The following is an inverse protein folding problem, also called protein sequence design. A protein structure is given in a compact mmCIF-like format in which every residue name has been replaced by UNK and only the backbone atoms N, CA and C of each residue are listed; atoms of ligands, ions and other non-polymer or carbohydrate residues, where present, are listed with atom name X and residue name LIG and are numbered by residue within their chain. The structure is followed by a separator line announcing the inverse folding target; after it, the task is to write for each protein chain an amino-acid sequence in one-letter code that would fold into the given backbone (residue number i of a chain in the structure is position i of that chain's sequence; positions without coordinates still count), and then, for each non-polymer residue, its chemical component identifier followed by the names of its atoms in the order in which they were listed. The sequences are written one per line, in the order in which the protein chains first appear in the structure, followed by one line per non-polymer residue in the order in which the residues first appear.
data_IF_008675178161
#
_entry.id   IF_008675178161
#
_cell.length_a   1.000
_cell.length_b   1.000
_cell.length_c   1.000
_cell.angle_alpha   90.00
_cell.angle_beta   90.00
_cell.angle_gamma   90.00
#
_symmetry.space_group_name_H-M   'P 1'
#
loop_
_entity.id
_entity.type
_entity.pdbx_description
1 polymer ?
#
# COMPACT_ATOMS: atom_id res chain seq x y z
N UNK A 1 -17.25 -18.01 -12.73
CA UNK A 1 -15.74 -18.63 -13.48
C UNK A 1 -14.83 -17.65 -13.14
N UNK A 2 -14.60 -16.69 -13.59
CA UNK A 2 -13.93 -15.32 -13.61
C UNK A 2 -12.87 -15.03 -12.01
N UNK A 3 -13.60 -15.30 -11.27
CA UNK A 3 -13.37 -15.47 -9.79
C UNK A 3 -12.23 -16.36 -9.31
N UNK A 4 -12.45 -17.83 -10.33
CA UNK A 4 -10.82 -18.80 -9.45
C UNK A 4 -10.12 -18.26 -10.57
N UNK A 5 -9.99 -17.66 -11.51
CA UNK A 5 -8.82 -17.55 -12.25
C UNK A 5 -8.21 -16.10 -11.90
N UNK A 6 -8.56 -15.61 -11.46
CA UNK A 6 -8.13 -14.52 -10.57
C UNK A 6 -7.22 -14.96 -9.12
N UNK A 7 -8.01 -15.55 -8.52
CA UNK A 7 -7.26 -16.82 -7.46
C UNK A 7 -6.38 -17.57 -7.44
N UNK A 8 -6.44 -18.22 -8.97
CA UNK A 8 -5.16 -19.14 -9.30
C UNK A 8 -4.13 -18.43 -9.52
N UNK A 9 -4.09 -17.32 -10.47
CA UNK A 9 -2.81 -16.40 -10.80
C UNK A 9 -2.28 -15.24 -9.71
N UNK A 10 -3.28 -15.32 -8.92
CA UNK A 10 -2.69 -14.37 -7.37
C UNK A 10 -1.61 -14.99 -6.67
N UNK A 11 -1.33 -16.68 -6.87
CA UNK A 11 -0.84 -17.64 -6.23
C UNK A 11 1.06 -17.22 -6.54
N UNK A 12 1.58 -16.26 -7.82
CA UNK A 12 2.75 -16.22 -8.62
C UNK A 12 2.87 -14.77 -8.29
N UNK A 13 2.03 -13.74 -7.40
CA UNK A 13 2.45 -12.41 -7.55
C UNK A 13 3.10 -12.37 -6.16
N UNK A 14 3.97 -11.64 -6.51
CA UNK A 14 5.05 -10.85 -5.30
C UNK A 14 3.70 -10.11 -4.34
N UNK A 15 3.28 -10.23 -3.42
CA UNK A 15 2.92 -9.29 -2.30
C UNK A 15 3.50 -8.93 -1.56
N UNK A 16 3.33 -7.68 -1.09
CA UNK A 16 4.13 -6.65 -0.18
C UNK A 16 2.91 -6.44 1.16
N UNK A 17 2.90 -6.79 2.21
CA UNK A 17 2.57 -6.13 3.12
C UNK A 17 2.87 -4.87 3.88
N UNK A 18 2.20 -3.75 3.74
CA UNK A 18 2.31 -2.56 3.86
C UNK A 18 1.61 -2.23 5.30
N UNK A 19 2.46 -1.70 6.35
CA UNK A 19 1.56 -1.60 7.50
C UNK A 19 1.57 -0.04 7.37
N UNK A 20 -0.02 0.51 7.21
CA UNK A 20 -0.31 1.76 7.47
C UNK A 20 -1.00 2.66 8.65
N UNK A 21 -0.46 3.56 9.01
CA UNK A 21 -0.66 4.97 10.32
C UNK A 21 -1.73 5.51 9.68
N UNK A 22 -2.83 6.10 9.92
CA UNK A 22 -3.00 7.33 9.59
C UNK A 22 -4.17 7.59 10.68
N UNK A 23 -4.26 9.36 10.52
CA UNK A 23 -5.11 10.04 10.91
C UNK A 23 -6.73 10.15 10.51
N UNK A 24 -7.94 9.65 11.17
CA UNK A 24 -9.20 10.54 10.23
C UNK A 24 -9.96 10.82 11.55
N UNK A 25 -10.77 11.89 11.32
CA UNK A 25 -11.37 12.56 12.29
C UNK A 25 -11.22 12.33 13.48
N UNK A 26 -10.08 12.52 13.61
CA UNK A 26 -9.85 12.25 15.65
C UNK A 26 -9.21 11.24 16.04
N UNK A 27 -9.55 10.11 15.19
CA UNK A 27 -9.39 8.56 15.26
C UNK A 27 -7.98 8.69 14.91
N UNK A 28 -6.78 7.33 15.21
CA UNK A 28 -5.81 7.17 14.78
C UNK A 28 -6.13 5.45 14.12
N UNK A 29 -6.05 5.21 12.72
CA UNK A 29 -6.42 4.27 12.39
C UNK A 29 -4.83 3.24 11.92
N UNK A 30 -4.86 2.02 12.37
CA UNK A 30 -3.77 1.15 11.85
C UNK A 30 -4.25 0.29 11.59
N UNK A 31 -3.71 0.05 10.31
CA UNK A 31 -4.14 -1.09 9.02
C UNK A 31 -3.23 -1.57 8.46
N UNK A 32 -3.16 -2.79 7.38
CA UNK A 32 -2.45 -3.45 6.37
C UNK A 32 -2.88 -2.98 5.13
N UNK A 33 -1.95 -2.76 4.27
CA UNK A 33 -2.33 -2.26 3.03
C UNK A 33 -1.59 -3.61 1.99
N UNK A 34 -2.51 -4.44 1.70
CA UNK A 34 -2.08 -5.76 0.68
C UNK A 34 -1.45 -4.90 -0.48
N UNK A 35 -0.37 -5.01 -1.36
CA UNK A 35 0.25 -4.43 -2.16
C UNK A 35 0.11 -5.59 -3.43
N UNK A 36 -0.36 -5.65 -4.48
CA UNK A 36 -0.29 -6.18 -5.77
C UNK A 36 0.10 -5.50 -6.68
N UNK A 37 1.80 -6.12 -7.37
CA UNK A 37 1.60 -5.69 -8.77
C UNK A 37 1.36 -6.46 -9.56
N UNK A 38 1.01 -6.10 -10.87
CA UNK A 38 -0.32 -6.47 -11.96
C UNK A 38 0.96 -5.64 -12.91
N UNK A 39 1.63 -5.98 -13.93
CA UNK A 39 2.14 -5.71 -15.24
C UNK A 39 2.44 -3.87 -14.65
N UNK A 40 1.97 -3.34 -15.15
CA UNK A 40 2.64 -1.94 -14.85
C UNK A 40 1.35 -0.91 -14.12
N UNK A 41 0.31 -1.82 -13.27
CA UNK A 41 -0.26 -1.39 -12.53
C UNK A 41 -0.31 -1.90 -10.96
N UNK A 42 -0.43 -1.46 -10.09
CA UNK A 42 0.02 -1.78 -8.52
C UNK A 42 -2.11 -1.84 -7.64
N UNK A 43 -2.14 -2.70 -7.28
CA UNK A 43 -3.61 -2.69 -7.22
C UNK A 43 -3.15 -2.15 -4.82
N UNK A 44 -4.07 -1.78 -4.29
CA UNK A 44 -4.06 -2.38 -2.74
C UNK A 44 -5.11 -2.02 -2.29
N UNK A 45 -5.43 -4.02 -1.63
CA UNK A 45 -6.81 -4.02 -0.97
C UNK A 45 -6.16 -3.44 0.43
N UNK A 46 -6.86 -2.81 1.03
CA UNK A 46 -7.00 -2.34 2.54
C UNK A 46 -8.08 -2.95 3.28
N UNK A 47 -8.09 -3.29 4.33
CA UNK A 47 -9.08 -3.29 5.21
C UNK A 47 -9.26 -2.61 6.51
N UNK A 48 -10.58 -1.72 6.49
CA UNK A 48 -10.55 -0.47 7.43
C UNK A 48 -11.46 -1.17 8.42
N UNK A 49 -11.73 -0.53 9.40
CA UNK A 49 -12.03 -0.56 10.54
C UNK A 49 -13.92 -0.50 10.27
N UNK A 50 -14.66 -1.34 11.00
CA UNK A 50 -15.99 -1.35 11.00
C UNK A 50 -16.69 0.16 11.61
N UNK A 51 -16.01 0.79 12.89
CA UNK A 51 -16.25 1.99 13.26
C UNK A 51 -15.71 3.47 12.79
N UNK A 52 -15.21 3.30 11.37
CA UNK A 52 -15.04 3.84 10.26
C UNK A 52 -15.52 4.08 8.65
N UNK A 53 -15.84 2.68 8.61
CA UNK A 53 -16.53 2.86 7.04
C UNK A 53 -17.28 1.39 7.13
N UNK A 54 -18.74 1.40 6.56
CA UNK A 54 -19.53 0.52 6.43
C UNK A 54 -18.59 -0.75 5.08
N UNK A 55 -17.82 0.24 4.47
CA UNK A 55 -17.01 -0.72 3.61
C UNK A 55 -15.97 -1.08 4.67
N UNK A 56 -15.85 -2.42 4.58
CA UNK A 56 -14.85 -2.70 5.84
C UNK A 56 -13.84 -3.05 4.40
N UNK A 57 -13.57 -2.90 3.46
CA UNK A 57 -12.37 -3.74 2.34
C UNK A 57 -12.64 -2.30 1.50
N UNK A 58 -11.72 -1.15 1.06
CA UNK A 58 -11.29 -0.87 -0.01
C UNK A 58 -10.22 -1.08 -0.66
N UNK A 59 -10.67 -0.48 -2.27
CA UNK A 59 -9.45 -1.18 -2.73
C UNK A 59 -9.03 0.16 -3.36
N UNK A 60 -7.64 0.02 -4.08
CA UNK A 60 -6.78 1.40 -4.78
C UNK A 60 -6.01 1.12 -5.82
N UNK A 61 -6.09 1.37 -6.97
CA UNK A 61 -5.26 1.05 -8.08
C UNK A 61 -4.37 2.25 -8.48
N UNK A 62 -3.39 1.94 -8.54
CA UNK A 62 -2.10 3.57 -8.67
C UNK A 62 -1.54 2.54 -10.37
N UNK A 63 -2.10 3.72 -11.01
CA UNK A 63 -1.35 3.03 -12.87
C UNK A 63 -0.50 4.86 -12.85
N UNK A 64 1.04 4.36 -13.01
CA UNK A 64 2.14 5.18 -12.84
C UNK A 64 2.17 6.43 -11.78
N UNK A 65 1.52 7.08 -11.94
CA UNK A 65 1.29 8.17 -11.36
C UNK A 65 -0.29 8.41 -10.35
N UNK A 66 -1.14 7.54 -10.77
CA UNK A 66 -2.32 8.08 -10.86
C UNK A 66 -3.43 7.09 -9.92
N UNK A 67 -3.83 7.61 -9.03
CA UNK A 67 -4.16 6.49 -7.91
C UNK A 67 -6.27 6.92 -7.95
N UNK A 68 -6.63 5.45 -8.20
CA UNK A 68 -7.77 5.50 -8.34
C UNK A 68 -8.49 4.50 -6.98
N UNK A 69 -9.49 4.82 -6.86
CA UNK A 69 -10.58 4.07 -5.61
C UNK A 69 -11.10 3.14 -6.93
N UNK A 70 -11.37 1.63 -6.48
CA UNK A 70 -11.84 0.66 -7.81
C UNK A 70 -13.25 0.28 -6.39
N UNK A 71 -13.01 -0.23 -5.33
CA UNK A 71 -14.03 0.01 -4.46
C UNK A 71 -13.96 0.52 -3.36
N UNK A 72 -15.11 1.31 -2.92
CA UNK A 72 -15.64 2.33 -1.42
C UNK A 72 -16.62 2.81 -2.26
N UNK A 73 -17.24 3.93 -1.23
CA UNK A 73 -17.85 4.79 -1.43
C UNK A 73 -16.96 6.14 -1.55
N UNK A 74 -18.11 7.12 -2.31
CA UNK A 74 -17.74 8.57 -2.27
C UNK A 74 -17.23 9.71 -1.11
N UNK A 75 -17.95 9.31 0.02
CA UNK A 75 -17.77 10.05 0.92
C UNK A 75 -16.53 9.55 1.68
N UNK A 76 -15.74 8.31 0.95
CA UNK A 76 -14.34 7.63 1.57
C UNK A 76 -13.01 8.81 1.09
N UNK A 77 -13.39 10.11 -0.01
CA UNK A 77 -12.37 10.91 -0.56
C UNK A 77 -11.32 10.86 0.14
N UNK A 78 -11.50 11.97 1.39
CA UNK A 78 -10.98 12.27 1.99
C UNK A 78 -9.88 10.72 3.03
N UNK A 79 -10.88 10.41 3.48
CA UNK A 79 -10.03 9.17 3.72
C UNK A 79 -8.80 8.46 2.94
N UNK A 80 -9.32 8.76 1.91
CA UNK A 80 -8.49 7.80 0.66
C UNK A 80 -7.13 8.79 0.27
N UNK A 81 -7.06 10.18 0.15
CA UNK A 81 -6.33 10.95 0.15
C UNK A 81 -5.40 10.23 1.55
N UNK A 82 -5.65 10.44 2.70
CA UNK A 82 -5.03 10.06 4.02
C UNK A 82 -3.85 9.16 3.74
N UNK A 83 -5.16 8.13 2.96
CA UNK A 83 -4.25 6.53 2.88
C UNK A 83 -3.22 6.34 2.28
N UNK A 84 -3.81 7.28 0.74
CA UNK A 84 -2.57 7.61 -0.15
C UNK A 84 -1.52 7.79 0.46
N UNK A 85 -1.73 8.73 0.65
CA UNK A 85 -0.29 9.91 1.81
C UNK A 85 0.23 8.81 2.73
N UNK A 86 -0.29 8.03 3.65
CA UNK A 86 0.35 7.17 4.61
C UNK A 86 1.35 5.73 4.22
N UNK A 87 0.76 4.96 2.55
CA UNK A 87 1.15 4.12 1.73
C UNK A 87 2.46 4.64 1.17
N UNK A 88 2.47 6.00 0.65
CA UNK A 88 3.58 6.42 -0.05
C UNK A 88 4.90 6.68 0.69
N UNK A 89 4.03 7.32 1.91
CA UNK A 89 5.08 7.55 3.52
C UNK A 89 6.18 5.81 3.59
N UNK A 90 5.38 5.40 3.74
CA UNK A 90 5.76 3.99 4.29
C UNK A 90 6.54 3.57 2.92
N UNK A 91 6.25 3.53 1.33
CA UNK A 91 6.87 2.69 0.74
C UNK A 91 8.41 3.81 0.37
N UNK A 92 8.33 5.21 0.86
CA UNK A 92 9.44 5.61 0.98
C UNK A 92 10.24 5.32 2.29
N UNK A 93 10.04 5.48 3.11
CA UNK A 93 10.48 4.61 4.29
C UNK A 93 11.19 3.09 3.92
N UNK A 94 10.49 2.38 3.78
CA UNK A 94 11.42 0.85 3.06
C UNK A 94 12.23 0.94 1.55
N UNK A 95 12.08 2.03 0.97
CA UNK A 95 13.10 1.95 0.36
C UNK A 95 14.65 2.69 0.85
N UNK A 96 14.42 3.43 1.76
CA UNK A 96 15.54 4.72 2.47
C UNK A 96 16.08 3.13 3.69
N UNK A 97 15.46 2.55 3.65
CA UNK A 97 16.18 1.31 4.64
C UNK A 97 17.17 0.20 4.02
N UNK A 98 16.71 0.22 2.36
CA UNK A 98 17.18 -0.46 1.94
C UNK A 98 18.58 0.35 0.92
N UNK A 99 19.41 1.11 1.48
CA UNK A 99 20.92 1.69 1.14
C UNK A 99 21.53 0.85 1.70
N UNK A 100 22.28 0.59 0.78
CA UNK A 100 23.64 -0.40 1.75
C UNK A 100 24.28 0.00 2.19
N UNK A 101 24.28 -0.05 3.39
CA UNK A 101 25.55 0.22 4.46
C UNK A 101 27.28 -0.20 3.53
N UNK A 102 27.49 0.12 2.48
CA UNK A 102 28.57 -0.12 1.96
C UNK A 102 29.83 0.98 1.32
N UNK A 103 30.26 1.60 2.29
CA UNK A 103 31.03 2.85 2.44
C UNK A 103 32.22 2.51 3.40
N UNK A 104 33.38 1.64 2.57
CA UNK A 104 34.34 0.70 3.12
C UNK A 104 35.43 2.12 3.28
N UNK A 105 35.78 2.25 4.13
CA UNK A 105 37.31 3.31 4.51
C UNK A 105 38.34 2.35 3.96
N UNK A 106 38.84 2.59 2.78
CA UNK A 106 39.89 2.18 2.62
C UNK A 106 41.09 2.65 3.28
N UNK A 107 41.56 2.07 4.54
CA UNK A 107 42.93 2.64 4.58
C UNK A 107 43.98 1.60 3.38
N UNK A 108 44.61 2.71 3.25
CA UNK A 108 45.85 2.47 2.14
C UNK A 108 46.76 1.67 3.18
N UNK A 109 47.60 0.84 2.70
CA UNK A 109 48.80 -0.13 2.98
C UNK A 109 49.47 1.06 3.29
N UNK A 110 50.56 1.32 4.38
CA UNK A 110 51.97 1.35 4.39
C UNK A 110 52.56 0.74 5.46
#
# INVERSE_FOLDING_TARGET
MLVLLLLRYMTHQQHTIIPVKFSHNGITIATKALKYAYRREVLYKIALPSSISSVQQCWISKNADEWKLVMGTDNEQKMMLELITAIKQQEQLSALQQTPADIKPALKSA
#
